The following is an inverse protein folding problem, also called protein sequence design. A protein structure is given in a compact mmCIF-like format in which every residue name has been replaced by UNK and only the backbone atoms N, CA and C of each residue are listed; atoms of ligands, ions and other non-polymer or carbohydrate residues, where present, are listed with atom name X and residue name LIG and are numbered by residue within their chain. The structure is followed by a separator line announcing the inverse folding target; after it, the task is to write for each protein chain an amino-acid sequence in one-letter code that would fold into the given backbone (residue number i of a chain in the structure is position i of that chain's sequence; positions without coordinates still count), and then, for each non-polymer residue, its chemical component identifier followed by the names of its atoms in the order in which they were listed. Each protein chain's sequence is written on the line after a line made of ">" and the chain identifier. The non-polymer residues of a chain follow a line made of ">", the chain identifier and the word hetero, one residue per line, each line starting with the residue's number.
data_IF_683536163954
#
_entry.id   IF_683536163954
#
_cell.length_a   1.000
_cell.length_b   1.000
_cell.length_c   1.000
_cell.angle_alpha   90.00
_cell.angle_beta   90.00
_cell.angle_gamma   90.00
#
_symmetry.space_group_name_H-M   'P 1'
#
loop_
_entity.id
_entity.type
_entity.pdbx_description
1 polymer ?
#
# COMPACT_ATOMS: atom_id res chain seq x y z
N UNK A 1 -30.47 -16.59 21.91
CA UNK A 1 -30.80 -16.10 20.87
C UNK A 1 -29.09 -15.22 20.49
N UNK A 2 -28.75 -15.44 19.51
CA UNK A 2 -27.24 -14.92 19.04
C UNK A 2 -27.12 -13.31 19.37
N UNK A 3 -26.40 -13.01 20.04
CA UNK A 3 -26.31 -11.25 19.90
C UNK A 3 -25.64 -10.71 18.68
N UNK A 4 -26.82 -10.07 18.00
CA UNK A 4 -25.78 -9.51 17.03
C UNK A 4 -24.35 -8.49 17.37
N UNK A 5 -23.48 -8.56 16.42
CA UNK A 5 -21.99 -8.14 17.08
C UNK A 5 -21.56 -6.69 16.41
N UNK A 6 -22.16 -6.48 14.53
CA UNK A 6 -22.58 -6.14 13.98
C UNK A 6 -23.01 -4.57 14.37
N UNK A 7 -22.33 -3.34 13.83
CA UNK A 7 -22.71 -2.08 14.60
C UNK A 7 -24.25 -2.11 13.77
N UNK A 8 -24.07 -2.61 11.98
CA UNK A 8 -25.42 -2.35 11.66
C UNK A 8 -26.60 -2.83 11.93
N UNK A 9 -26.27 -4.08 12.66
CA UNK A 9 -27.57 -4.82 13.20
C UNK A 9 -27.67 -4.40 14.74
N UNK A 10 -26.91 -3.63 14.98
CA UNK A 10 -27.09 -3.60 16.55
C UNK A 10 -27.58 -2.13 16.69
N UNK A 11 -27.59 -1.26 15.49
CA UNK A 11 -28.21 0.16 14.94
C UNK A 11 -29.38 0.00 14.77
N UNK A 12 -29.82 -0.62 13.96
CA UNK A 12 -31.16 -1.12 14.18
C UNK A 12 -31.96 -1.77 14.66
N UNK A 13 -31.84 -2.81 15.06
CA UNK A 13 -32.19 -3.22 16.25
C UNK A 13 -32.59 -2.36 17.70
N UNK A 14 -31.64 -1.43 17.38
CA UNK A 14 -31.82 -0.44 18.93
C UNK A 14 -32.88 0.81 18.34
N UNK A 15 -32.79 1.45 16.89
CA UNK A 15 -34.09 1.87 16.27
C UNK A 15 -35.50 1.29 16.55
N UNK A 16 -35.65 -0.26 16.03
CA UNK A 16 -36.65 -0.82 16.28
C UNK A 16 -37.28 -0.50 17.57
N UNK A 17 -36.56 -0.70 18.36
CA UNK A 17 -37.22 -0.85 19.73
C UNK A 17 -37.70 0.95 20.66
N UNK A 18 -37.30 1.78 19.39
CA UNK A 18 -38.30 3.35 19.65
C UNK A 18 -37.66 3.58 21.31
N UNK A 19 -36.85 3.34 21.81
CA UNK A 19 -36.83 3.78 23.36
C UNK A 19 -36.00 4.68 23.58
N UNK A 20 -36.56 6.11 24.31
CA UNK A 20 -35.22 6.85 24.40
C UNK A 20 -34.10 6.50 25.12
N UNK A 21 -32.65 6.64 24.34
CA UNK A 21 -31.26 6.35 25.20
C UNK A 21 -30.91 7.55 25.94
N UNK A 22 -30.39 6.51 27.40
CA UNK A 22 -30.67 6.94 28.41
C UNK A 22 -28.41 6.76 28.48
N UNK A 23 -28.19 7.69 29.02
CA UNK A 23 -26.10 7.94 28.92
C UNK A 23 -25.60 6.23 29.34
N UNK A 24 -26.59 6.19 30.51
CA UNK A 24 -25.80 4.84 31.12
C UNK A 24 -26.25 3.57 30.40
N UNK A 25 -27.61 3.78 29.79
CA UNK A 25 -28.27 2.27 29.53
C UNK A 25 -27.70 1.34 28.77
N UNK A 26 -28.48 -0.06 29.19
CA UNK A 26 -27.87 -1.01 28.19
C UNK A 26 -27.79 -0.40 26.71
N UNK A 27 -28.69 -0.52 26.11
CA UNK A 27 -28.89 0.04 24.57
C UNK A 27 -27.73 0.81 24.33
N UNK A 28 -26.87 1.89 24.49
CA UNK A 28 -25.86 2.53 24.38
C UNK A 28 -24.63 1.99 24.76
N UNK A 29 -24.30 1.44 26.01
CA UNK A 29 -22.98 0.25 26.25
C UNK A 29 -22.84 -0.77 24.80
N UNK A 30 -24.33 -1.41 24.13
CA UNK A 30 -24.45 -2.00 23.00
C UNK A 30 -23.98 -1.41 21.69
N UNK A 31 -24.37 -0.21 21.87
CA UNK A 31 -24.09 0.43 20.48
C UNK A 31 -22.58 0.99 20.63
N UNK A 32 -21.71 1.45 21.76
CA UNK A 32 -20.53 1.81 22.08
C UNK A 32 -19.42 0.15 21.98
N UNK A 33 -20.14 -0.61 22.60
CA UNK A 33 -19.17 -1.93 21.93
C UNK A 33 -18.98 -2.35 20.84
N UNK A 34 -20.05 -2.37 20.01
CA UNK A 34 -20.73 -2.21 18.67
C UNK A 34 -19.67 -1.87 17.46
N UNK A 35 -19.49 -0.43 17.86
CA UNK A 35 -18.54 0.76 17.48
C UNK A 35 -17.48 0.88 17.47
N UNK A 36 -16.63 0.68 18.57
CA UNK A 36 -15.62 0.32 18.74
C UNK A 36 -14.93 -1.35 18.01
N UNK A 37 -15.37 -2.28 18.47
CA UNK A 37 -15.63 -3.37 17.82
C UNK A 37 -15.53 -2.78 15.91
N UNK A 38 -16.41 -2.09 15.38
CA UNK A 38 -16.17 -2.02 13.94
C UNK A 38 -15.08 -0.75 13.67
N UNK A 39 -14.51 -0.22 14.38
CA UNK A 39 -13.32 0.88 14.61
C UNK A 39 -12.26 0.23 14.07
N UNK A 40 -11.90 -1.47 15.05
CA UNK A 40 -10.72 -2.15 15.32
C UNK A 40 -10.24 -2.95 14.10
N UNK A 41 -12.24 -3.70 13.57
CA UNK A 41 -12.00 -4.06 11.97
C UNK A 41 -11.62 -3.18 11.06
N UNK A 42 -11.97 -1.91 10.83
CA UNK A 42 -11.64 -0.73 9.85
C UNK A 42 -9.84 -0.19 9.78
N UNK A 43 -9.51 -0.11 11.53
CA UNK A 43 -8.71 -0.83 11.57
C UNK A 43 -7.15 -1.10 10.93
N UNK A 44 -7.76 -3.00 11.22
CA UNK A 44 -7.19 -3.44 10.58
C UNK A 44 -7.22 -3.83 8.99
N UNK A 45 -8.51 -3.66 8.06
CA UNK A 45 -8.76 -4.15 6.82
C UNK A 45 -7.70 -2.78 6.40
N UNK A 46 -7.83 -1.67 6.72
CA UNK A 46 -6.90 -0.50 6.50
C UNK A 46 -5.11 -0.72 6.29
N UNK A 47 -5.17 -1.60 7.77
CA UNK A 47 -3.59 -1.68 7.36
C UNK A 47 -3.09 -2.83 6.59
N UNK A 48 -3.98 -3.73 6.26
CA UNK A 48 -3.75 -4.60 5.25
C UNK A 48 -4.19 -3.93 3.74
N UNK A 49 -4.50 -3.52 3.65
CA UNK A 49 -5.06 -2.42 2.37
C UNK A 49 -3.70 -1.82 1.86
N UNK A 50 -2.67 -0.94 3.37
CA UNK A 50 -1.69 -0.15 3.05
C UNK A 50 -0.48 -0.84 2.37
N UNK A 51 -0.38 -2.08 3.30
CA UNK A 51 0.30 -3.04 3.25
C UNK A 51 0.73 -3.47 1.99
N UNK A 52 -0.66 -3.52 0.81
CA UNK A 52 -1.04 -4.55 -0.52
C UNK A 52 -0.84 -2.95 -1.15
N UNK A 53 -1.01 -1.62 -1.36
CA UNK A 53 -0.56 -0.74 -1.71
C UNK A 53 0.55 -0.27 -2.03
N UNK A 54 1.90 -0.90 -1.48
CA UNK A 54 3.28 -0.68 -1.96
C UNK A 54 3.67 -1.86 -3.22
N UNK A 55 2.76 -2.88 -3.29
CA UNK A 55 2.78 -3.72 -4.45
C UNK A 55 2.49 -3.34 -5.35
N UNK A 56 0.69 -2.28 -5.56
CA UNK A 56 0.59 -1.96 -6.74
C UNK A 56 1.28 -0.80 -6.58
N UNK A 57 1.88 -0.16 -5.95
CA UNK A 57 2.62 0.75 -6.36
C UNK A 57 3.97 0.73 -7.53
N UNK A 58 4.80 -0.56 -6.80
CA UNK A 58 5.53 -1.36 -7.65
C UNK A 58 4.97 -2.00 -8.86
N UNK A 59 3.86 -2.20 -9.28
CA UNK A 59 4.09 -2.96 -10.52
C UNK A 59 3.21 -1.47 -11.36
N UNK A 60 2.71 -0.57 -11.29
CA UNK A 60 2.50 0.71 -11.71
C UNK A 60 3.53 1.49 -12.20
N UNK A 61 4.58 1.24 -11.26
CA UNK A 61 5.69 1.73 -11.79
C UNK A 61 6.61 0.50 -13.26
N UNK A 62 6.44 -0.55 -12.60
CA UNK A 62 6.90 -1.37 -13.67
C UNK A 62 6.50 -1.01 -15.27
N UNK A 63 4.95 -1.24 -15.10
CA UNK A 63 3.73 -0.75 -16.29
C UNK A 63 4.65 0.53 -16.86
N UNK A 64 4.57 1.28 -16.62
CA UNK A 64 4.73 3.01 -16.43
C UNK A 64 6.07 2.91 -17.82
N UNK A 65 7.27 1.51 -16.62
CA UNK A 65 8.43 1.80 -17.37
C UNK A 65 8.63 0.76 -18.60
N UNK A 66 7.78 -0.04 -18.40
CA UNK A 66 7.95 -1.61 -19.69
C UNK A 66 7.08 -0.90 -21.09
N UNK A 67 6.28 0.54 -20.51
CA UNK A 67 5.16 0.86 -21.81
C UNK A 67 6.46 2.21 -22.49
N UNK A 68 6.65 3.06 -21.01
CA UNK A 68 7.16 4.22 -21.76
C UNK A 68 8.70 3.95 -22.49
N UNK A 69 9.65 3.11 -21.78
CA UNK A 69 11.28 3.22 -22.35
C UNK A 69 10.71 1.76 -23.34
N UNK A 70 11.31 2.49 -24.10
CA UNK A 70 11.91 2.07 -25.75
C UNK A 70 12.44 0.95 -25.82
N UNK A 71 13.25 0.73 -24.98
CA UNK A 71 14.63 -0.74 -24.83
C UNK A 71 13.53 -1.82 -24.20
N UNK A 72 12.62 -1.67 -23.07
CA UNK A 72 11.97 -2.68 -22.39
C UNK A 72 10.51 -2.67 -23.56
N UNK A 73 9.83 -1.71 -24.20
CA UNK A 73 8.67 -1.89 -24.77
C UNK A 73 8.34 -3.27 -25.77
N UNK A 74 9.71 -3.60 -26.67
CA UNK A 74 9.89 -4.43 -27.52
C UNK A 74 10.29 -6.16 -27.03
N UNK A 75 10.79 -6.14 -25.85
CA UNK A 75 10.95 -7.34 -25.30
C UNK A 75 9.75 -8.00 -24.33
N UNK A 76 9.74 -9.27 -24.83
CA UNK A 76 8.96 -10.76 -24.05
C UNK A 76 9.67 -11.19 -22.77
N UNK A 77 10.76 -11.32 -22.52
CA UNK A 77 11.20 -11.28 -21.37
C UNK A 77 12.67 -10.60 -20.95
N UNK A 78 12.78 -9.51 -19.65
CA UNK A 78 13.94 -9.49 -19.32
C UNK A 78 15.30 -10.06 -18.25
N UNK A 79 16.32 -9.72 -18.54
CA UNK A 79 17.26 -10.12 -18.17
C UNK A 79 17.07 -9.68 -16.33
N UNK A 80 17.75 -10.82 -15.46
CA UNK A 80 17.84 -10.61 -13.77
C UNK A 80 18.53 -8.96 -13.61
N UNK A 81 19.61 -8.56 -14.84
CA UNK A 81 20.47 -7.30 -14.67
C UNK A 81 19.42 -6.26 -14.85
N UNK A 82 18.72 -6.39 -16.21
CA UNK A 82 17.67 -5.50 -16.59
C UNK A 82 16.85 -5.32 -15.49
N UNK A 83 15.84 -6.39 -15.06
CA UNK A 83 15.11 -6.39 -13.34
C UNK A 83 15.85 -5.35 -12.34
N UNK A 84 16.85 -5.53 -12.03
CA UNK A 84 17.71 -5.13 -10.55
C UNK A 84 17.89 -3.80 -10.85
N UNK A 85 18.50 -3.22 -12.47
CA UNK A 85 18.08 -1.65 -12.92
C UNK A 85 16.95 -1.03 -12.61
N UNK A 86 16.06 -1.67 -13.27
CA UNK A 86 14.76 -1.43 -12.68
C UNK A 86 13.98 -1.49 -11.92
N UNK A 87 14.49 -1.92 -10.45
CA UNK A 87 14.30 -2.28 -8.92
C UNK A 87 14.73 -0.76 -8.42
N UNK A 88 16.40 -0.99 -8.73
CA UNK A 88 17.57 0.79 -8.53
C UNK A 88 16.82 1.40 -9.14
N UNK A 89 15.72 1.83 -10.55
CA UNK A 89 15.25 3.05 -10.62
C UNK A 89 13.99 3.38 -9.60
N UNK A 90 13.62 2.32 -9.67
CA UNK A 90 12.35 2.22 -8.75
C UNK A 90 12.31 2.77 -7.50
N UNK A 91 13.43 2.56 -6.70
CA UNK A 91 14.20 3.11 -5.51
C UNK A 91 14.57 4.71 -5.25
N UNK A 92 15.31 4.79 -6.43
CA UNK A 92 16.31 6.13 -6.40
C UNK A 92 14.78 7.41 -7.16
N UNK A 93 13.49 6.59 -7.23
CA UNK A 93 12.68 7.81 -7.91
C UNK A 93 12.70 9.17 -6.92
N UNK A 94 12.73 8.92 -5.60
CA UNK A 94 12.56 10.20 -4.92
C UNK A 94 14.07 11.15 -4.59
N UNK A 95 15.14 10.43 -4.92
CA UNK A 95 16.49 10.69 -5.12
C UNK A 95 16.56 12.69 -5.20
N UNK A 96 15.68 12.85 -6.40
CA UNK A 96 16.03 13.91 -6.52
C UNK A 96 15.30 15.09 -5.99
N UNK A 97 14.30 14.69 -5.46
CA UNK A 97 13.40 15.44 -4.60
C UNK A 97 14.15 15.52 -3.18
N UNK A 98 14.49 14.31 -2.60
CA UNK A 98 15.73 14.54 -1.21
C UNK A 98 16.38 15.66 -1.03
N UNK A 99 17.25 15.66 -2.64
CA UNK A 99 18.56 16.07 -2.51
C UNK A 99 18.06 17.96 -2.75
N UNK A 100 16.89 17.86 -2.80
CA UNK A 100 16.48 19.50 -3.05
C UNK A 100 15.99 20.18 -1.85
N UNK A 101 15.40 19.07 -1.44
CA UNK A 101 14.93 19.08 0.15
C UNK A 101 16.19 19.28 1.10
N UNK A 102 17.35 18.43 1.11
CA UNK A 102 18.66 18.69 1.39
C UNK A 102 19.29 20.03 1.33
N UNK A 103 19.40 20.26 0.12
CA UNK A 103 19.87 22.01 -0.44
C UNK A 103 19.49 23.23 -0.03
N UNK A 104 17.67 22.73 -0.36
CA UNK A 104 17.28 24.24 0.33
C UNK A 104 17.09 24.63 1.63
N UNK A 105 17.69 23.66 2.80
CA UNK A 105 17.45 23.70 4.35
C UNK A 105 18.96 24.31 4.65
N UNK A 106 18.90 25.56 4.72
CA UNK A 106 19.61 26.39 6.20
C UNK A 106 20.37 25.62 6.65
N UNK A 107 21.64 25.77 7.13
CA UNK A 107 22.67 24.83 8.11
C UNK A 107 21.61 25.39 9.71
N UNK A 108 21.54 24.59 10.72
CA UNK A 108 20.96 24.51 11.83
C UNK A 108 18.97 24.35 11.91
N UNK A 109 19.11 24.23 10.54
CA UNK A 109 17.59 24.20 10.69
C UNK A 109 16.98 22.57 11.02
N UNK A 110 16.28 21.75 11.52
CA UNK A 110 15.62 20.95 11.67
C UNK A 110 14.99 20.12 10.78
N UNK A 111 15.24 18.76 10.07
CA UNK A 111 14.93 17.97 9.06
C UNK A 111 13.28 18.18 9.06
N UNK A 112 12.81 18.41 7.54
CA UNK A 112 11.37 18.53 7.15
C UNK A 112 10.59 17.47 7.75
N UNK A 113 9.03 17.30 8.06
CA UNK A 113 8.96 15.83 8.38
C UNK A 113 8.67 15.33 6.57
N UNK A 114 8.65 15.67 5.74
CA UNK A 114 8.60 15.61 4.38
C UNK A 114 10.16 14.85 4.43
N UNK A 115 11.26 15.77 4.19
CA UNK A 115 12.35 14.84 4.35
C UNK A 115 12.27 13.82 5.13
N UNK A 116 11.93 13.66 5.75
CA UNK A 116 12.77 12.82 7.30
C UNK A 116 11.43 11.11 6.96
N UNK A 117 10.39 11.63 5.87
CA UNK A 117 9.41 10.19 5.35
C UNK A 117 10.10 9.64 4.13
N UNK A 118 10.58 10.81 3.21
CA UNK A 118 11.31 10.32 1.87
C UNK A 118 12.79 9.39 2.47
N UNK A 119 13.43 9.98 2.96
CA UNK A 119 14.68 9.00 3.51
C UNK A 119 14.39 8.12 4.23
N UNK A 120 13.37 7.80 5.15
CA UNK A 120 12.58 6.65 5.75
C UNK A 120 12.16 5.38 4.83
N UNK A 121 11.81 5.84 3.60
CA UNK A 121 11.28 5.59 2.51
C UNK A 121 12.19 4.46 1.90
N UNK A 122 13.43 5.97 1.33
CA UNK A 122 14.67 5.48 0.61
C UNK A 122 15.28 3.94 1.18
N UNK A 123 15.45 4.15 2.70
CA UNK A 123 16.35 3.54 3.71
C UNK A 123 15.54 2.12 3.75
N UNK A 124 14.35 2.34 3.42
CA UNK A 124 13.51 0.96 4.04
C UNK A 124 13.52 -0.17 2.77
N UNK A 125 13.49 0.71 1.71
CA UNK A 125 13.70 0.03 0.13
C UNK A 125 14.61 -0.73 -0.12
N UNK A 126 16.02 0.09 0.34
CA UNK A 126 17.43 -0.19 0.08
C UNK A 126 17.98 -1.42 1.12
N UNK A 127 17.30 -1.66 1.99
CA UNK A 127 17.49 -3.14 3.50
C UNK A 127 16.41 -3.99 2.67
N UNK A 128 15.49 -3.03 2.06
CA UNK A 128 15.18 -4.62 1.67
C UNK A 128 15.49 -5.53 0.72
N UNK A 129 15.92 -4.21 -0.20
CA UNK A 129 16.58 -5.00 -1.66
C UNK A 129 18.36 -5.24 -1.50
N UNK A 130 18.94 -4.76 0.14
CA UNK A 130 20.62 -5.76 -0.03
C UNK A 130 20.67 -6.71 0.85
N UNK A 131 19.31 -6.96 1.62
CA UNK A 131 19.33 -7.91 3.27
C UNK A 131 18.11 -9.25 2.69
N UNK A 132 16.85 -8.57 2.64
CA UNK A 132 15.45 -9.10 2.68
C UNK A 132 15.20 -10.00 1.48
N UNK A 133 15.53 -9.43 0.04
CA UNK A 133 15.24 -9.57 -0.99
C UNK A 133 13.90 -8.86 -1.39
N UNK A 134 13.51 -8.20 -2.36
CA UNK A 134 12.93 -6.86 -2.52
C UNK A 134 11.43 -7.78 -3.08
N UNK A 135 10.66 -7.82 -2.74
CA UNK A 135 9.13 -8.18 -3.23
C UNK A 135 8.55 -7.79 -4.62
N UNK A 136 8.73 -8.08 -5.50
CA UNK A 136 9.36 -7.85 -6.91
C UNK A 136 8.61 -8.71 -8.20
N UNK A 137 7.93 -8.57 -8.98
CA UNK A 137 6.78 -9.96 -9.76
C UNK A 137 8.72 -10.35 -10.44
N UNK A 138 8.45 -11.37 -10.95
CA UNK A 138 9.92 -12.23 -11.54
C UNK A 138 9.62 -11.55 -13.33
N UNK A 139 10.31 -10.74 -13.67
CA UNK A 139 10.44 -10.04 -14.87
C UNK A 139 10.81 -11.05 -15.96
N UNK A 140 11.71 -12.64 -15.47
CA UNK A 140 12.07 -13.23 -16.21
C UNK A 140 11.09 -13.90 -17.09
N UNK A 141 9.88 -13.99 -16.60
CA UNK A 141 8.55 -14.87 -17.62
C UNK A 141 8.07 -14.39 -17.89
N UNK A 142 7.39 -14.65 -19.28
CA UNK A 142 7.35 -13.48 -20.30
C UNK A 142 5.34 -13.35 -20.14
N UNK A 143 5.28 -14.41 -19.39
CA UNK A 143 3.63 -14.40 -18.95
C UNK A 143 3.12 -12.96 -18.21
N UNK A 144 4.06 -13.16 -17.11
CA UNK A 144 4.13 -11.57 -16.05
C UNK A 144 4.53 -10.93 -16.81
N UNK A 145 5.61 -10.55 -17.71
CA UNK A 145 5.42 -9.52 -18.41
C UNK A 145 4.17 -8.83 -19.53
N UNK A 146 3.24 -9.73 -20.35
CA UNK A 146 2.30 -9.83 -20.79
C UNK A 146 1.11 -9.11 -19.72
N UNK A 147 1.22 -10.25 -18.94
CA UNK A 147 0.37 -10.01 -17.56
C UNK A 147 0.21 -8.39 -16.91
N UNK A 148 1.65 -7.69 -16.91
CA UNK A 148 1.80 -6.25 -16.26
C UNK A 148 0.86 -5.23 -16.94
N UNK A 149 1.64 -5.44 -18.18
CA UNK A 149 1.08 -4.85 -19.69
C UNK A 149 -0.34 -4.47 -19.61
N UNK A 150 -0.61 -5.23 -19.46
CA UNK A 150 -2.37 -5.56 -19.46
C UNK A 150 -3.07 -4.88 -17.96
N UNK A 151 -2.63 -4.90 -16.99
CA UNK A 151 -3.14 -4.75 -15.83
C UNK A 151 -3.76 -3.21 -15.79
N UNK A 152 -5.00 -3.68 -15.19
CA UNK A 152 -5.69 -2.47 -15.01
C UNK A 152 -5.85 -1.55 -13.67
N UNK A 153 -4.93 -1.66 -12.53
CA UNK A 153 -4.44 -1.38 -11.44
C UNK A 153 -5.44 -2.14 -10.08
N UNK A 154 -6.25 -3.43 -10.59
CA UNK A 154 -6.57 -3.70 -9.61
C UNK A 154 -6.05 -4.73 -8.44
N UNK A 155 -6.32 -4.80 -6.91
CA UNK A 155 -5.61 -5.44 -6.05
C UNK A 155 -6.04 -7.45 -6.28
N UNK A 156 -6.90 -7.05 -6.48
CA UNK A 156 -7.03 -8.85 -7.28
C UNK A 156 -6.48 -9.64 -7.99
N UNK A 157 -5.95 -8.85 -9.03
CA UNK A 157 -5.17 -9.45 -10.07
C UNK A 157 -3.83 -9.47 -9.83
N UNK A 158 -3.38 -8.66 -8.35
CA UNK A 158 -1.68 -8.87 -8.10
C UNK A 158 -1.01 -10.76 -7.51
N UNK A 159 -2.42 -11.46 -7.56
CA UNK A 159 -2.35 -12.94 -6.90
C UNK A 159 -2.03 -13.91 -7.95
N UNK A 160 -2.09 -13.37 -9.39
CA UNK A 160 -1.61 -14.12 -10.21
C UNK A 160 -0.55 -14.44 -10.96
N UNK A 161 0.45 -13.26 -10.21
CA UNK A 161 1.57 -12.75 -11.05
C UNK A 161 2.71 -13.91 -9.52
N UNK A 162 3.80 -13.98 -10.70
CA UNK A 162 4.94 -14.96 -9.93
C UNK A 162 5.76 -14.16 -9.36
N UNK A 163 6.29 -13.80 -8.03
CA UNK A 163 7.32 -13.15 -7.18
C UNK A 163 8.50 -14.41 -7.17
#
# INVERSE_FOLDING_TARGET
>A
MPIAKNLNKVSKSIEKSKTVLHPKGRKLKQLNRANLRNGKLLAKKSSRLNLKQSLIHRLDYIKNELNSNKLYSKKDILTHEEANALILNYINRNLTELNDLKKNRRPGRPISNRQNLLQNLLDSELTEFNKNGFHFPDLSLASNLVYIRNWNGTLGATTILNF
#
